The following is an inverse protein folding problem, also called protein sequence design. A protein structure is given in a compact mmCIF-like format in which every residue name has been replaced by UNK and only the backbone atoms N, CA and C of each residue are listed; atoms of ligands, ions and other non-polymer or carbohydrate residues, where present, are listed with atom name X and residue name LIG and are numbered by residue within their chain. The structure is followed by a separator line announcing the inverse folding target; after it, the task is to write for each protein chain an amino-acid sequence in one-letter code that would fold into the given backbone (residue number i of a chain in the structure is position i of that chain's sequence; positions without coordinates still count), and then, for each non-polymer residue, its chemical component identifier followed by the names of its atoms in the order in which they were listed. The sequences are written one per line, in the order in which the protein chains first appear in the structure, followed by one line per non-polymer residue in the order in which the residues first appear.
data_IF_199833839086
#
_entry.id   IF_199833839086
#
_cell.length_a   1.000
_cell.length_b   1.000
_cell.length_c   1.000
_cell.angle_alpha   90.00
_cell.angle_beta   90.00
_cell.angle_gamma   90.00
#
_symmetry.space_group_name_H-M   'P 1'
#
loop_
_entity.id
_entity.type
_entity.pdbx_description
1 polymer ?
#
# COMPACT_ATOMS: atom_id res chain seq x y z
N UNK A 1 5.50 -14.43 -64.38
CA UNK A 1 5.07 -13.55 -64.16
C UNK A 1 4.31 -13.62 -62.67
N UNK A 2 5.37 -13.90 -61.74
CA UNK A 2 4.96 -13.93 -60.42
C UNK A 2 6.01 -12.87 -59.70
N UNK A 3 7.15 -12.56 -60.19
CA UNK A 3 8.17 -11.16 -59.07
C UNK A 3 8.03 -10.07 -59.55
N UNK A 4 7.09 -9.31 -59.74
CA UNK A 4 6.82 -8.01 -59.95
C UNK A 4 5.91 -7.48 -58.77
N UNK A 5 5.04 -8.19 -58.48
CA UNK A 5 3.97 -7.92 -57.57
C UNK A 5 4.48 -7.74 -55.78
N UNK A 6 5.49 -8.55 -55.96
CA UNK A 6 6.28 -8.92 -54.48
C UNK A 6 6.98 -7.66 -54.01
N UNK A 7 7.61 -7.07 -54.81
CA UNK A 7 8.34 -5.93 -54.80
C UNK A 7 7.30 -4.41 -54.32
N UNK A 8 6.39 -4.78 -55.45
CA UNK A 8 5.79 -3.50 -55.40
C UNK A 8 4.90 -3.06 -53.76
N UNK A 9 4.54 -4.17 -52.91
CA UNK A 9 4.07 -4.30 -51.63
C UNK A 9 5.03 -3.91 -50.84
N UNK A 10 6.47 -4.70 -50.62
CA UNK A 10 7.11 -4.07 -50.04
C UNK A 10 7.82 -2.80 -50.17
N UNK A 11 8.01 -2.12 -50.97
CA UNK A 11 8.19 -0.56 -50.93
C UNK A 11 6.57 0.24 -50.12
N UNK A 12 5.28 -0.46 -50.82
CA UNK A 12 4.34 0.14 -49.90
C UNK A 12 4.33 0.05 -48.31
N UNK A 13 4.65 -1.09 -47.75
CA UNK A 13 5.12 -1.46 -46.55
C UNK A 13 6.21 -0.12 -45.88
N UNK A 14 7.26 -0.54 -46.48
CA UNK A 14 8.33 0.30 -45.82
C UNK A 14 7.91 2.08 -45.78
N UNK A 15 7.56 2.23 -47.13
CA UNK A 15 6.59 3.63 -47.19
C UNK A 15 5.12 4.15 -45.73
N UNK A 16 4.73 2.82 -45.59
CA UNK A 16 4.20 3.30 -44.61
C UNK A 16 4.43 3.00 -43.01
N UNK A 17 5.49 2.56 -42.79
CA UNK A 17 6.45 2.40 -41.30
C UNK A 17 7.62 3.60 -41.49
N UNK A 18 7.60 4.20 -42.45
CA UNK A 18 8.33 5.68 -42.36
C UNK A 18 7.39 6.25 -42.15
N UNK A 19 6.36 6.87 -42.86
CA UNK A 19 5.37 7.83 -42.39
C UNK A 19 4.85 7.77 -41.30
N UNK A 20 4.59 6.30 -39.96
CA UNK A 20 4.06 6.04 -38.85
C UNK A 20 5.33 6.50 -37.76
N UNK A 21 6.68 6.34 -38.42
CA UNK A 21 7.93 6.65 -37.84
C UNK A 21 7.99 8.23 -37.12
N UNK A 22 7.68 9.17 -38.40
CA UNK A 22 7.41 9.95 -38.77
C UNK A 22 6.53 11.27 -38.02
N UNK A 23 5.69 10.51 -37.94
CA UNK A 23 3.95 10.86 -37.11
C UNK A 23 4.41 10.60 -35.24
N UNK A 24 5.02 9.93 -35.23
CA UNK A 24 5.56 9.37 -33.96
C UNK A 24 6.92 10.01 -33.18
N UNK A 25 7.70 10.33 -34.32
CA UNK A 25 8.35 11.55 -33.81
C UNK A 25 8.52 12.73 -33.71
N UNK A 26 7.40 13.57 -34.67
CA UNK A 26 6.28 14.75 -34.67
C UNK A 26 6.23 15.19 -33.22
N UNK A 27 5.26 13.71 -32.66
CA UNK A 27 4.51 13.62 -31.45
C UNK A 27 5.31 13.85 -29.84
N UNK A 28 6.45 12.78 -30.46
CA UNK A 28 7.60 13.11 -29.48
C UNK A 28 7.79 14.69 -29.15
N UNK A 29 8.52 14.79 -30.33
CA UNK A 29 9.26 16.77 -29.99
C UNK A 29 7.97 17.44 -29.84
N UNK A 30 6.95 17.44 -29.91
CA UNK A 30 5.48 18.51 -29.48
C UNK A 30 5.25 17.66 -28.04
N UNK A 31 5.52 16.59 -27.85
CA UNK A 31 5.55 16.75 -25.99
C UNK A 31 6.72 16.99 -25.41
N UNK A 32 7.66 16.85 -25.41
CA UNK A 32 8.63 17.35 -25.13
C UNK A 32 9.09 18.92 -25.20
N UNK A 33 7.99 19.78 -25.80
CA UNK A 33 8.29 21.07 -25.86
C UNK A 33 7.21 21.68 -24.79
N UNK A 34 5.89 20.49 -24.95
CA UNK A 34 5.25 20.95 -23.94
C UNK A 34 5.33 20.81 -22.67
N UNK A 35 6.33 19.80 -22.23
CA UNK A 35 6.86 20.01 -20.68
C UNK A 35 8.21 20.99 -20.69
N UNK A 36 8.44 21.29 -21.58
CA UNK A 36 9.61 22.89 -21.34
C UNK A 36 8.43 23.80 -20.99
N UNK A 37 7.57 24.13 -21.45
CA UNK A 37 6.69 25.04 -21.20
C UNK A 37 6.51 24.93 -20.44
N UNK A 38 5.54 24.22 -19.54
CA UNK A 38 5.36 24.07 -18.42
C UNK A 38 6.46 23.53 -16.76
N UNK A 39 7.66 23.21 -17.15
CA UNK A 39 8.83 23.51 -16.36
C UNK A 39 8.95 25.19 -16.32
N UNK A 40 9.10 26.08 -17.39
CA UNK A 40 8.94 27.37 -17.68
C UNK A 40 7.82 28.11 -16.32
N UNK A 41 6.79 27.55 -16.68
CA UNK A 41 6.03 27.94 -15.96
C UNK A 41 5.54 27.99 -14.29
N UNK A 42 6.60 26.87 -14.23
CA UNK A 42 6.19 26.35 -12.44
C UNK A 42 7.55 27.29 -12.19
N UNK A 43 8.77 27.64 -12.87
CA UNK A 43 9.91 28.12 -12.86
C UNK A 43 9.61 29.55 -12.01
N UNK A 44 8.47 29.96 -13.25
CA UNK A 44 7.90 31.55 -13.26
C UNK A 44 6.82 31.82 -11.50
N UNK A 45 6.22 30.77 -11.11
CA UNK A 45 5.36 30.68 -10.27
C UNK A 45 6.08 30.65 -8.63
N UNK A 46 7.64 30.11 -9.15
CA UNK A 46 8.35 29.99 -7.61
C UNK A 46 8.94 31.62 -7.60
N UNK A 47 8.79 32.24 -8.63
CA UNK A 47 9.51 33.51 -8.72
C UNK A 47 8.58 34.47 -8.34
N UNK A 48 7.34 34.34 -8.36
CA UNK A 48 6.36 35.20 -7.61
C UNK A 48 6.23 34.82 -6.33
N UNK A 49 6.23 33.82 -5.91
CA UNK A 49 6.11 33.51 -4.15
C UNK A 49 7.41 33.82 -3.51
N UNK A 50 8.67 34.26 -3.80
CA UNK A 50 9.59 34.97 -3.64
C UNK A 50 9.62 36.40 -3.18
N UNK A 51 8.81 37.35 -3.53
CA UNK A 51 8.37 38.54 -3.38
C UNK A 51 7.77 38.93 -2.01
N UNK A 52 9.05 38.81 -0.79
CA UNK A 52 8.73 39.19 -0.09
C UNK A 52 7.90 40.78 0.83
N UNK A 53 6.65 41.07 1.21
CA UNK A 53 6.85 42.36 1.52
C UNK A 53 7.32 42.63 2.69
N UNK A 54 7.99 44.00 2.44
CA UNK A 54 8.67 44.61 3.66
C UNK A 54 7.40 44.73 5.28
N UNK A 55 8.03 44.96 6.24
CA UNK A 55 7.27 45.19 7.51
C UNK A 55 7.52 46.35 7.92
N UNK A 56 6.96 47.35 8.12
CA UNK A 56 7.33 48.51 9.41
C UNK A 56 7.48 48.03 10.80
N UNK A 57 8.25 48.76 11.14
CA UNK A 57 8.31 48.41 12.78
C UNK A 57 7.71 50.07 13.03
N UNK A 58 7.09 50.09 14.38
CA UNK A 58 6.83 51.23 15.31
C UNK A 58 6.89 50.21 16.43
N UNK A 59 7.46 50.90 17.45
CA UNK A 59 7.50 50.72 19.13
C UNK A 59 6.18 51.19 20.04
N UNK A 60 5.75 50.71 20.91
CA UNK A 60 5.64 51.16 22.41
C UNK A 60 4.70 50.65 22.89
N UNK A 61 5.34 50.26 24.35
CA UNK A 61 5.01 50.20 25.74
C UNK A 61 3.84 49.65 26.09
N UNK A 62 3.70 48.77 27.49
CA UNK A 62 3.23 48.65 28.51
C UNK A 62 2.85 49.45 29.75
N UNK A 63 1.74 49.27 30.56
CA UNK A 63 1.53 48.29 31.04
C UNK A 63 0.12 47.76 31.67
N UNK A 64 0.21 46.95 32.89
CA UNK A 64 -0.89 45.95 33.49
C UNK A 64 -1.93 46.21 33.65
N UNK A 65 -2.90 45.26 33.82
CA UNK A 65 -4.49 45.61 34.95
C UNK A 65 -4.65 43.70 35.04
N UNK A 66 -4.41 43.38 35.86
CA UNK A 66 -4.91 41.55 37.01
C UNK A 66 -6.23 42.51 36.73
N UNK A 67 -7.15 41.17 36.37
CA UNK A 67 -8.38 40.68 37.06
C UNK A 67 -8.66 38.98 36.91
N UNK A 68 -8.15 39.15 37.90
CA UNK A 68 -8.56 37.54 38.48
C UNK A 68 -10.15 37.20 37.97
N UNK A 69 -10.41 36.14 37.66
CA UNK A 69 -11.86 35.39 37.51
C UNK A 69 -11.81 34.05 38.01
N UNK A 70 -12.62 33.66 39.01
CA UNK A 70 -12.57 33.10 40.08
C UNK A 70 -13.00 31.36 39.20
N UNK A 71 -11.62 30.77 39.92
CA UNK A 71 -11.92 29.38 39.46
C UNK A 71 -13.07 28.56 40.02
N UNK A 72 -13.50 28.10 38.97
CA UNK A 72 -14.46 26.61 39.31
C UNK A 72 -14.42 25.25 39.64
N UNK A 73 -14.28 25.02 40.94
CA UNK A 73 -14.07 23.64 41.42
C UNK A 73 -14.81 22.43 40.99
N UNK A 74 -14.83 21.77 40.16
CA UNK A 74 -14.96 20.19 40.39
C UNK A 74 -15.13 19.43 38.86
N UNK A 75 -14.37 19.51 38.38
CA UNK A 75 -13.54 18.60 37.27
C UNK A 75 -12.53 17.62 37.93
N UNK A 76 -13.26 16.48 38.39
CA UNK A 76 -12.46 15.34 38.56
C UNK A 76 -12.57 14.16 37.31
N UNK A 77 -12.52 14.74 36.35
CA UNK A 77 -11.71 13.44 35.08
C UNK A 77 -10.32 13.28 35.36
N UNK A 78 -10.26 12.06 35.79
CA UNK A 78 -8.79 11.20 35.42
C UNK A 78 -8.02 11.80 34.52
N UNK A 79 -6.85 12.67 35.13
CA UNK A 79 -5.68 12.84 34.27
C UNK A 79 -5.15 11.99 33.07
N UNK A 80 -5.66 12.20 31.63
CA UNK A 80 -5.55 11.33 30.62
C UNK A 80 -4.05 11.70 30.43
N UNK A 81 -2.88 10.77 30.79
CA UNK A 81 -1.51 10.69 30.26
C UNK A 81 -1.10 11.35 29.34
N UNK A 82 -2.00 12.05 28.56
CA UNK A 82 -1.58 12.17 27.14
C UNK A 82 -3.04 13.33 26.43
N UNK A 83 -3.38 14.46 26.55
CA UNK A 83 -4.75 14.74 26.23
C UNK A 83 -4.09 15.02 24.70
N UNK A 84 -5.20 14.83 23.73
CA UNK A 84 -4.68 14.96 22.60
C UNK A 84 -4.01 16.60 22.09
N UNK A 85 -3.75 16.33 21.22
CA UNK A 85 -3.07 17.75 20.37
C UNK A 85 -4.75 18.69 20.21
N UNK A 86 -4.36 20.12 20.03
CA UNK A 86 -5.45 21.05 19.66
C UNK A 86 -6.18 20.84 18.81
N UNK A 87 -5.85 20.11 17.46
CA UNK A 87 -5.85 19.24 16.15
C UNK A 87 -6.32 17.84 16.22
N UNK A 88 -6.80 17.14 17.12
CA UNK A 88 -6.95 16.06 17.35
C UNK A 88 -8.22 15.43 17.99
N UNK A 89 -8.76 14.74 18.25
CA UNK A 89 -10.21 14.31 19.15
C UNK A 89 -9.96 12.65 19.51
N UNK A 90 -10.48 12.01 20.28
CA UNK A 90 -10.56 10.64 20.62
C UNK A 90 -11.66 10.39 19.35
N UNK A 91 -11.49 9.37 19.15
CA UNK A 91 -11.99 8.10 18.64
C UNK A 91 -12.10 6.89 19.14
N UNK A 92 -13.74 6.52 20.03
CA UNK A 92 -13.68 4.56 19.94
C UNK A 92 -13.42 3.70 19.89
N UNK A 93 -12.40 3.16 19.94
CA UNK A 93 -11.77 1.89 18.95
C UNK A 93 -12.49 0.24 19.82
N UNK A 94 -13.46 -0.31 19.11
CA UNK A 94 -13.70 -1.42 20.04
C UNK A 94 -12.53 -2.19 19.99
N UNK A 95 -12.75 -3.40 20.79
CA UNK A 95 -11.50 -4.81 21.29
C UNK A 95 -11.40 -5.50 19.88
N UNK A 96 -12.03 -5.94 19.31
CA UNK A 96 -12.71 -6.51 18.22
C UNK A 96 -12.11 -6.38 16.56
N UNK A 97 -11.49 -4.73 16.76
CA UNK A 97 -10.77 -3.92 15.57
C UNK A 97 -9.26 -4.60 15.94
N UNK A 98 -8.77 -4.95 16.95
CA UNK A 98 -7.15 -5.37 16.94
C UNK A 98 -7.05 -6.43 15.98
N UNK A 99 -8.09 -7.63 15.70
CA UNK A 99 -7.76 -8.17 14.73
C UNK A 99 -8.44 -7.83 13.08
N UNK A 100 -8.20 -6.59 12.58
CA UNK A 100 -8.73 -6.26 11.58
C UNK A 100 -7.42 -5.08 10.72
N UNK A 101 -7.62 -5.05 9.71
CA UNK A 101 -6.82 -3.95 8.89
C UNK A 101 -5.36 -4.71 8.26
N UNK A 102 -5.20 -4.15 7.70
CA UNK A 102 -4.01 -3.93 6.55
C UNK A 102 -2.60 -4.63 7.54
N UNK A 103 -2.73 -4.27 8.71
CA UNK A 103 -0.67 -4.33 9.77
C UNK A 103 -1.19 -5.81 10.64
N UNK A 104 -2.52 -6.58 10.69
CA UNK A 104 -2.46 -7.80 11.43
C UNK A 104 -1.55 -8.43 10.95
N UNK A 105 -1.02 -9.04 12.14
CA UNK A 105 0.39 -10.36 12.27
C UNK A 105 -0.65 -11.23 12.09
N UNK A 106 -0.53 -12.33 11.43
CA UNK A 106 -0.76 -13.66 11.35
C UNK A 106 0.06 -14.79 10.70
N UNK A 107 0.57 -15.66 11.86
CA UNK A 107 1.77 -16.92 11.65
C UNK A 107 1.03 -17.57 12.47
N UNK A 108 2.88 -18.12 12.38
CA UNK A 108 2.62 -19.77 13.74
C UNK A 108 2.26 -19.16 15.19
N UNK A 109 2.42 -18.34 15.74
CA UNK A 109 2.25 -17.72 17.01
C UNK A 109 0.64 -16.59 17.10
N UNK A 110 0.52 -16.01 15.92
CA UNK A 110 -0.88 -14.95 15.86
C UNK A 110 -1.63 -16.00 14.92
N UNK A 111 -2.69 -16.22 15.71
CA UNK A 111 -3.79 -16.69 14.96
C UNK A 111 -5.01 -16.04 14.10
N UNK A 112 -5.35 -15.99 13.01
CA UNK A 112 -6.29 -15.10 12.61
C UNK A 112 -7.78 -15.11 13.00
N UNK A 113 -8.04 -14.37 13.59
CA UNK A 113 -9.57 -14.22 14.01
C UNK A 113 -10.74 -14.10 13.00
N UNK A 114 -11.86 -15.03 12.25
CA UNK A 114 -12.16 -14.41 10.86
C UNK A 114 -13.17 -13.70 12.28
N UNK A 115 -13.90 -12.75 10.95
CA UNK A 115 -14.73 -11.76 10.64
C UNK A 115 -16.11 -12.90 10.83
N UNK A 116 -17.01 -11.83 11.63
CA UNK A 116 -18.57 -12.53 11.28
C UNK A 116 -18.88 -12.37 9.96
N UNK A 117 -18.34 -12.07 8.97
CA UNK A 117 -18.87 -11.36 7.38
C UNK A 117 -17.36 -11.86 6.86
N UNK A 118 -17.36 -12.06 5.12
CA UNK A 118 -16.38 -11.60 4.05
C UNK A 118 -16.97 -10.86 3.79
N UNK A 119 -17.48 -9.71 3.38
CA UNK A 119 -17.97 -8.34 2.67
C UNK A 119 -16.94 -7.88 2.18
N UNK A 120 -15.79 -8.04 2.73
CA UNK A 120 -15.03 -6.85 2.34
C UNK A 120 -13.74 -7.90 1.11
N UNK A 121 -13.94 -9.00 0.75
CA UNK A 121 -13.78 -9.55 0.22
C UNK A 121 -14.41 -9.41 -1.64
N UNK A 122 -13.54 -9.35 -2.01
CA UNK A 122 -14.29 -9.37 -3.83
C UNK A 122 -13.59 -10.62 -4.64
N UNK A 123 -14.37 -11.12 -5.31
CA UNK A 123 -14.40 -12.08 -6.41
C UNK A 123 -13.72 -11.34 -7.66
N UNK A 124 -12.53 -11.60 -7.95
CA UNK A 124 -11.03 -11.04 -8.49
C UNK A 124 -12.22 -11.19 -9.96
N UNK A 125 -12.19 -12.89 -10.46
CA UNK A 125 -12.38 -13.45 -11.61
C UNK A 125 -13.89 -12.16 -11.81
N UNK A 126 -14.99 -11.91 -11.37
CA UNK A 126 -16.15 -11.01 -11.29
C UNK A 126 -15.77 -9.69 -12.04
N UNK A 127 -14.57 -9.32 -11.10
CA UNK A 127 -13.97 -7.88 -11.12
C UNK A 127 -12.90 -7.75 -12.13
N UNK A 128 -12.25 -8.69 -12.64
CA UNK A 128 -11.40 -8.63 -14.20
C UNK A 128 -12.48 -8.56 -15.18
N UNK A 129 -13.52 -9.22 -15.28
CA UNK A 129 -13.75 -9.60 -16.03
C UNK A 129 -14.87 -8.44 -16.35
N UNK A 130 -15.60 -7.51 -15.31
CA UNK A 130 -15.98 -6.35 -15.26
C UNK A 130 -15.11 -5.27 -15.47
N UNK A 131 -14.24 -5.34 -15.85
CA UNK A 131 -12.69 -4.17 -15.51
C UNK A 131 -12.21 -4.43 -17.45
N UNK A 132 -12.05 -5.76 -17.99
CA UNK A 132 -11.43 -6.03 -19.17
C UNK A 132 -12.00 -5.17 -20.58
N UNK A 133 -11.89 -4.39 -21.08
CA UNK A 133 -12.69 -4.09 -22.42
C UNK A 133 -12.14 -4.91 -23.40
N UNK A 134 -10.38 -5.69 -23.68
CA UNK A 134 -10.29 -6.28 -24.92
C UNK A 134 -8.66 -6.94 -24.23
N UNK A 135 -8.02 -6.36 -23.11
CA UNK A 135 -6.41 -6.79 -23.52
C UNK A 135 -6.42 -7.40 -21.86
N UNK A 136 -5.80 -8.43 -22.15
CA UNK A 136 -5.28 -9.27 -20.66
C UNK A 136 -4.19 -9.20 -20.82
N UNK A 137 -3.34 -8.28 -19.06
CA UNK A 137 -2.32 -7.89 -18.68
C UNK A 137 -1.28 -8.94 -17.56
N UNK A 138 -2.76 -10.35 -17.07
CA UNK A 138 -1.72 -10.68 -16.42
C UNK A 138 -2.97 -12.14 -16.16
N UNK A 139 -2.66 -13.48 -16.14
CA UNK A 139 -3.87 -14.63 -15.47
C UNK A 139 -3.83 -14.84 -14.20
N UNK A 140 -5.02 -15.14 -14.08
CA UNK A 140 -5.68 -15.86 -12.95
C UNK A 140 -5.68 -17.71 -12.87
N UNK A 141 -5.02 -18.14 -11.93
CA UNK A 141 -5.03 -19.20 -11.13
C UNK A 141 -6.04 -19.52 -10.55
N UNK A 142 -6.39 -20.53 -10.06
CA UNK A 142 -7.69 -21.57 -9.53
C UNK A 142 -7.91 -22.44 -9.86
N UNK A 143 -9.08 -23.29 -9.25
CA UNK A 143 -9.77 -24.38 -9.58
C UNK A 143 -10.97 -23.92 -10.27
N UNK A 144 -12.01 -24.61 -10.59
CA UNK A 144 -13.60 -24.59 -10.61
C UNK A 144 -14.20 -24.91 -9.30
N UNK A 145 -13.08 -25.71 -8.27
CA UNK A 145 -13.65 -25.30 -6.56
C UNK A 145 -13.24 -24.18 -5.79
N UNK A 146 -12.11 -23.87 -6.61
CA UNK A 146 -11.27 -22.60 -5.77
C UNK A 146 -11.62 -21.28 -6.11
N UNK A 147 -11.95 -20.41 -6.18
CA UNK A 147 -11.98 -18.70 -6.46
C UNK A 147 -10.93 -17.97 -5.77
N UNK A 148 -10.81 -17.06 -6.95
CA UNK A 148 -10.12 -16.22 -5.96
C UNK A 148 -10.62 -15.12 -5.40
N UNK A 149 -10.41 -14.70 -4.19
CA UNK A 149 -10.75 -13.33 -3.80
C UNK A 149 -9.46 -12.75 -3.28
N UNK A 150 -10.25 -11.16 -2.68
CA UNK A 150 -9.10 -10.68 -2.03
C UNK A 150 -9.72 -9.23 -1.56
N UNK A 151 -9.09 -8.53 -0.50
CA UNK A 151 -9.36 -7.20 -0.26
C UNK A 151 -9.69 -6.59 -0.91
N UNK A 152 -10.83 -5.47 -0.96
CA UNK A 152 -10.86 -4.45 -2.23
C UNK A 152 -10.17 -3.72 -2.76
N UNK A 153 -8.88 -3.22 -1.38
CA UNK A 153 -8.06 -2.54 -1.74
C UNK A 153 -6.67 -2.70 -1.90
N UNK A 154 -6.51 -3.99 -1.67
CA UNK A 154 -5.51 -4.98 -1.93
C UNK A 154 -5.46 -5.31 -3.27
N UNK A 155 -6.40 -6.28 -3.77
CA UNK A 155 -6.40 -6.00 -5.67
C UNK A 155 -6.64 -4.72 -5.90
N UNK A 156 -7.20 -3.92 -6.15
CA UNK A 156 -7.06 -2.78 -6.82
C UNK A 156 -5.99 -1.89 -6.94
N UNK A 157 -4.89 -2.53 -5.48
CA UNK A 157 -3.40 -1.98 -5.84
C UNK A 157 -2.66 -3.31 -6.46
N UNK A 158 -2.99 -4.34 -6.77
CA UNK A 158 -2.56 -5.57 -6.79
C UNK A 158 -2.39 -4.98 -8.79
N UNK A 159 -3.72 -4.75 -9.05
CA UNK A 159 -4.41 -4.98 -10.42
C UNK A 159 -3.94 -3.73 -10.82
N UNK A 160 -3.51 -2.85 -10.27
CA UNK A 160 -2.75 -1.56 -10.99
C UNK A 160 -1.01 -1.82 -11.07
N UNK A 161 -0.40 -2.55 -10.41
CA UNK A 161 0.94 -3.13 -10.14
C UNK A 161 1.18 -3.84 -11.30
N UNK A 162 0.24 -5.08 -11.87
CA UNK A 162 0.34 -5.86 -13.02
C UNK A 162 0.15 -5.25 -14.16
N UNK A 163 -1.10 -4.40 -14.46
CA UNK A 163 -0.97 -3.47 -15.39
C UNK A 163 0.16 -2.63 -15.81
N UNK A 164 0.66 -2.31 -15.01
CA UNK A 164 2.18 -1.14 -14.91
C UNK A 164 2.77 -2.19 -15.31
N UNK A 165 3.39 -3.46 -15.21
CA UNK A 165 4.26 -4.07 -15.57
C UNK A 165 4.28 -5.01 -16.73
N UNK A 166 3.17 -5.25 -16.97
CA UNK A 166 2.27 -5.93 -18.25
C UNK A 166 2.94 -4.66 -19.36
N UNK A 167 2.30 -3.46 -18.95
CA UNK A 167 2.82 -2.33 -20.04
C UNK A 167 4.02 -1.82 -20.34
N UNK A 168 4.67 -1.87 -19.71
CA UNK A 168 6.31 -1.27 -19.25
C UNK A 168 6.88 -2.82 -20.03
N UNK A 169 6.78 -4.14 -19.36
CA UNK A 169 7.38 -5.40 -19.91
C UNK A 169 6.83 -6.00 -21.33
N UNK A 170 5.66 -5.96 -21.69
CA UNK A 170 4.76 -6.50 -22.69
C UNK A 170 4.50 -8.23 -22.36
N UNK A 171 4.83 -8.77 -20.64
CA UNK A 171 4.92 -9.68 -20.75
C UNK A 171 3.47 -9.90 -20.27
N UNK A 172 2.29 -11.06 -20.46
CA UNK A 172 0.74 -11.32 -19.82
C UNK A 172 0.70 -11.87 -19.25
N UNK A 173 1.86 -12.81 -18.97
CA UNK A 173 1.92 -14.15 -18.13
C UNK A 173 2.18 -14.68 -16.58
N UNK A 174 1.98 -13.15 -16.50
CA UNK A 174 2.21 -13.25 -14.53
C UNK A 174 1.03 -13.94 -14.69
N UNK A 175 0.66 -14.75 -13.31
CA UNK A 175 -0.07 -15.81 -12.73
C UNK A 175 -0.74 -15.38 -11.17
N UNK A 176 -1.51 -14.92 -11.18
CA UNK A 176 -1.98 -15.41 -9.83
C UNK A 176 -2.61 -16.20 -9.63
N UNK A 177 -1.90 -17.27 -8.86
CA UNK A 177 -1.75 -18.66 -8.29
C UNK A 177 -3.26 -18.70 -6.61
N UNK A 178 -2.74 -18.03 -6.17
CA UNK A 178 -3.98 -18.08 -4.79
C UNK A 178 -3.93 -17.18 -4.20
N UNK A 179 -4.81 -16.25 -3.54
CA UNK A 179 -5.25 -15.27 -2.67
C UNK A 179 -5.72 -15.81 -1.49
N UNK A 180 -6.78 -14.61 -1.15
CA UNK A 180 -7.74 -15.53 0.31
C UNK A 180 -8.06 -17.11 0.64
N UNK A 181 -7.91 -17.30 2.00
CA UNK A 181 -8.21 -18.66 1.93
C UNK A 181 -9.10 -18.97 3.01
N UNK A 182 -10.05 -19.31 3.03
CA UNK A 182 -11.30 -19.73 3.90
C UNK A 182 -10.95 -20.74 4.91
N UNK A 183 -11.46 -20.87 6.36
CA UNK A 183 -11.01 -21.71 7.47
C UNK A 183 -10.86 -23.27 6.56
N UNK A 184 -11.86 -23.47 5.68
CA UNK A 184 -12.23 -24.79 5.66
C UNK A 184 -11.45 -25.26 3.94
N UNK A 185 -11.20 -24.09 3.36
CA UNK A 185 -10.01 -24.93 2.25
C UNK A 185 -8.56 -24.59 2.98
N UNK A 186 -8.19 -24.07 4.08
CA UNK A 186 -6.76 -23.84 4.33
C UNK A 186 -6.76 -25.25 5.86
N UNK A 187 -8.15 -25.79 5.95
CA UNK A 187 -8.19 -27.23 6.31
C UNK A 187 -8.04 -28.52 5.89
N UNK A 188 -8.54 -28.08 4.22
CA UNK A 188 -8.21 -29.50 3.50
C UNK A 188 -6.94 -29.37 2.50
N UNK A 189 -5.99 -28.64 3.08
CA UNK A 189 -5.03 -28.22 2.62
C UNK A 189 -3.90 -28.74 3.76
N UNK A 190 -4.51 -28.32 4.55
CA UNK A 190 -3.87 -28.94 5.73
C UNK A 190 -3.72 -30.63 6.09
N UNK A 191 -4.87 -31.10 5.93
CA UNK A 191 -5.21 -32.09 6.21
C UNK A 191 -4.29 -33.39 5.15
N UNK A 192 -4.47 -32.77 3.77
CA UNK A 192 -3.77 -33.19 2.35
C UNK A 192 -2.18 -33.11 2.90
N UNK A 193 -1.74 -32.84 3.89
CA UNK A 193 0.02 -33.17 4.64
C UNK A 193 0.66 -31.82 4.48
N UNK A 194 -0.44 -30.38 4.71
CA UNK A 194 0.18 -29.02 4.06
C UNK A 194 0.57 -28.46 5.74
N UNK A 195 2.24 -27.81 6.01
CA UNK A 195 2.50 -27.27 6.90
C UNK A 195 1.97 -26.44 7.89
N UNK A 196 0.53 -25.59 7.21
CA UNK A 196 0.03 -24.68 7.81
C UNK A 196 -0.90 -25.19 8.23
N UNK A 197 -1.27 -24.51 9.75
CA UNK A 197 -2.60 -25.16 9.87
C UNK A 197 -3.53 -23.84 9.84
N UNK A 198 -5.19 -24.55 9.84
CA UNK A 198 -6.18 -23.21 10.02
C UNK A 198 -5.98 -22.43 10.57
N UNK A 199 -6.32 -20.80 10.65
CA UNK A 199 -6.12 -19.87 11.47
C UNK A 199 -4.68 -19.53 11.56
N UNK A 200 -3.51 -19.92 11.14
CA UNK A 200 -2.30 -19.60 11.04
C UNK A 200 -1.61 -19.11 9.64
N UNK A 201 -2.33 -19.15 8.67
CA UNK A 201 -1.92 -18.40 7.31
C UNK A 201 -2.31 -17.41 7.39
N UNK A 202 -1.35 -16.44 6.83
CA UNK A 202 -1.47 -15.26 6.25
C UNK A 202 -2.59 -14.76 5.03
N UNK A 203 -2.96 -15.70 4.25
CA UNK A 203 -3.90 -16.08 3.38
C UNK A 203 -5.63 -14.97 4.29
N UNK A 204 -5.51 -15.75 5.33
CA UNK A 204 -6.93 -15.87 5.90
C UNK A 204 -7.30 -14.15 5.86
N UNK A 205 -5.98 -13.17 5.94
CA UNK A 205 -6.21 -11.96 6.24
C UNK A 205 -6.81 -11.25 4.68
N UNK A 206 -7.33 -11.73 3.53
CA UNK A 206 -7.55 -11.21 2.50
C UNK A 206 -6.44 -10.09 1.59
N UNK A 207 -5.56 -9.90 2.37
CA UNK A 207 -4.28 -8.81 1.80
C UNK A 207 -3.04 -9.47 0.91
N UNK A 208 -2.82 -10.83 0.57
CA UNK A 208 -2.36 -11.54 0.37
C UNK A 208 -2.36 -12.47 -0.71
N UNK A 209 -1.65 -12.66 -1.55
CA UNK A 209 -1.24 -13.04 -2.91
C UNK A 209 -0.26 -14.03 -2.96
N UNK A 210 -0.32 -14.96 -3.98
CA UNK A 210 1.28 -15.89 -4.64
C UNK A 210 1.06 -15.30 -5.66
N UNK A 211 2.16 -15.23 -6.60
CA UNK A 211 2.20 -14.75 -7.91
C UNK A 211 3.10 -15.72 -8.73
N UNK A 212 3.05 -16.42 -9.72
CA UNK A 212 3.39 -17.15 -10.91
C UNK A 212 3.85 -16.95 -11.90
N UNK A 213 4.51 -17.81 -12.70
CA UNK A 213 4.49 -17.61 -14.28
C UNK A 213 3.95 -18.72 -14.88
N UNK A 214 2.91 -18.25 -15.88
CA UNK A 214 1.99 -19.14 -16.79
C UNK A 214 2.74 -20.42 -17.41
N UNK A 215 2.74 -21.55 -16.61
CA UNK A 215 3.86 -22.50 -17.41
C UNK A 215 4.98 -22.59 -17.55
N UNK A 216 5.58 -22.04 -16.37
CA UNK A 216 7.04 -21.88 -15.91
C UNK A 216 7.30 -21.78 -14.36
N UNK A 217 8.12 -22.45 -13.88
CA UNK A 217 9.03 -22.16 -12.44
C UNK A 217 9.38 -20.85 -12.46
N UNK A 218 9.24 -19.74 -12.00
CA UNK A 218 10.55 -18.31 -11.50
C UNK A 218 9.91 -17.92 -10.35
N UNK A 219 11.28 -17.56 -10.12
CA UNK A 219 11.37 -16.81 -8.88
C UNK A 219 11.53 -15.00 -8.94
N UNK A 220 10.83 -14.28 -8.35
CA UNK A 220 10.83 -13.13 -9.18
C UNK A 220 11.80 -12.09 -8.31
N UNK A 221 12.44 -12.69 -6.93
CA UNK A 221 13.60 -12.18 -6.91
C UNK A 221 14.56 -12.09 -7.36
N UNK A 222 14.85 -13.55 -8.49
CA UNK A 222 16.16 -13.66 -9.02
C UNK A 222 15.96 -13.40 -10.86
N UNK A 223 14.62 -13.70 -11.14
CA UNK A 223 14.53 -13.86 -12.87
C UNK A 223 14.51 -12.58 -13.18
N UNK A 224 15.07 -11.85 -13.98
CA UNK A 224 15.45 -10.40 -14.82
C UNK A 224 14.44 -10.06 -15.66
N UNK A 225 13.13 -10.89 -15.77
CA UNK A 225 12.32 -10.54 -16.72
C UNK A 225 11.00 -10.12 -15.41
N UNK A 226 10.95 -10.70 -14.36
CA UNK A 226 9.60 -10.62 -13.31
C UNK A 226 10.59 -9.54 -12.76
N UNK A 227 11.71 -9.57 -12.35
CA UNK A 227 12.51 -8.49 -10.89
C UNK A 227 11.46 -7.71 -10.92
N UNK A 228 11.13 -6.42 -11.98
CA UNK A 228 10.56 -5.22 -11.90
C UNK A 228 9.23 -5.62 -10.68
N UNK A 229 8.66 -6.88 -10.79
CA UNK A 229 7.63 -6.68 -10.14
C UNK A 229 8.21 -7.15 -8.40
N UNK A 230 9.15 -7.51 -8.14
CA UNK A 230 10.20 -7.78 -6.53
C UNK A 230 10.28 -6.54 -6.31
N UNK A 231 10.92 -5.65 -7.09
CA UNK A 231 11.46 -4.49 -6.69
C UNK A 231 10.69 -3.01 -6.45
N UNK A 232 9.67 -3.14 -7.09
CA UNK A 232 8.86 -1.91 -7.14
C UNK A 232 7.16 -2.57 -6.40
N UNK A 233 7.04 -3.51 -6.36
CA UNK A 233 5.65 -3.67 -5.07
C UNK A 233 5.35 -2.93 -4.03
N UNK A 234 6.24 -2.44 -3.40
CA UNK A 234 6.26 -1.66 -2.14
C UNK A 234 5.63 -0.11 -2.68
N UNK A 235 5.67 0.42 -4.04
CA UNK A 235 4.94 1.55 -4.61
C UNK A 235 3.56 1.14 -4.83
N UNK A 236 3.47 0.42 -4.79
CA UNK A 236 1.95 -0.31 -4.66
C UNK A 236 0.96 -0.39 -3.27
N UNK A 237 1.94 -0.05 -2.05
CA UNK A 237 1.70 -1.24 -1.16
C UNK A 237 2.17 -2.60 -0.60
N UNK A 238 2.65 -3.04 -1.38
CA UNK A 238 3.07 -4.68 -1.24
C UNK A 238 4.31 -4.65 -0.47
N UNK A 239 4.64 -5.64 0.31
CA UNK A 239 5.90 -6.10 0.53
C UNK A 239 5.92 -7.75 0.47
N UNK A 240 6.85 -8.53 -0.12
CA UNK A 240 7.49 -9.57 -0.18
C UNK A 240 7.09 -10.11 1.49
N UNK A 241 6.23 -11.00 1.83
CA UNK A 241 6.02 -11.13 2.99
C UNK A 241 6.88 -12.23 3.59
N UNK A 242 7.55 -13.04 2.90
CA UNK A 242 8.78 -14.22 3.08
C UNK A 242 9.75 -13.76 2.39
N UNK A 243 10.73 -12.83 2.59
CA UNK A 243 11.87 -12.72 2.28
C UNK A 243 12.85 -13.79 2.82
N UNK A 244 14.48 -14.43 2.26
CA UNK A 244 14.82 -15.16 1.96
C UNK A 244 15.51 -14.54 3.42
N UNK A 245 15.89 -14.11 3.58
CA UNK A 245 16.70 -13.27 5.01
C UNK A 245 16.20 -13.13 6.07
N UNK A 246 14.49 -13.56 5.94
CA UNK A 246 13.71 -13.24 7.04
C UNK A 246 12.84 -14.36 7.73
N UNK A 247 13.67 -15.85 7.36
CA UNK A 247 13.08 -16.80 8.05
C UNK A 247 12.92 -17.19 9.47
N UNK A 248 13.95 -16.54 10.39
CA UNK A 248 13.83 -16.78 11.46
C UNK A 248 12.73 -16.02 12.30
N UNK A 249 12.40 -14.56 11.41
CA UNK A 249 11.11 -14.07 12.32
C UNK A 249 9.99 -14.14 11.68
N UNK A 250 9.90 -14.83 10.58
CA UNK A 250 8.31 -14.91 9.67
C UNK A 250 8.28 -16.39 10.02
N UNK A 251 9.16 -17.55 10.45
CA UNK A 251 8.77 -18.70 10.58
C UNK A 251 8.20 -19.26 9.50
N UNK A 252 8.17 -18.53 8.42
CA UNK A 252 8.20 -19.03 6.96
C UNK A 252 9.81 -19.03 6.26
N UNK A 253 10.53 -20.46 5.50
CA UNK A 253 11.42 -20.74 4.61
C UNK A 253 11.36 -19.49 3.83
N UNK A 254 11.96 -19.35 2.75
CA UNK A 254 11.69 -18.44 1.21
C UNK A 254 10.69 -18.62 0.73
N UNK A 255 10.15 -17.87 0.61
CA UNK A 255 8.90 -18.00 -0.81
C UNK A 255 8.37 -16.09 -1.21
N UNK A 256 9.87 -16.05 -2.01
CA UNK A 256 9.89 -14.69 -2.63
C UNK A 256 8.56 -13.85 -3.46
N UNK A 257 7.95 -15.25 -4.09
CA UNK A 257 6.70 -14.71 -4.87
C UNK A 257 5.07 -14.45 -3.86
N UNK A 258 5.26 -14.68 -2.80
CA UNK A 258 4.53 -14.09 -2.04
C UNK A 258 4.14 -12.78 -1.46
N UNK A 259 3.51 -11.81 -1.73
CA UNK A 259 3.27 -10.79 -1.32
C UNK A 259 1.88 -9.89 -0.73
N UNK A 260 2.55 -9.56 0.11
CA UNK A 260 1.17 -8.85 1.25
C UNK A 260 0.99 -7.41 1.45
N UNK A 261 -0.18 -7.03 1.25
CA UNK A 261 -0.56 -5.50 1.15
C UNK A 261 -0.78 -5.16 2.86
N UNK A 262 0.17 -3.90 2.49
CA UNK A 262 0.19 -3.59 4.05
C UNK A 262 -0.09 -1.82 3.89
N UNK A 263 -0.31 -1.45 2.70
CA UNK A 263 -0.37 0.17 2.57
C UNK A 263 0.89 1.23 2.21
N UNK A 264 0.83 2.02 1.03
CA UNK A 264 2.18 2.42 0.37
C UNK A 264 3.22 2.94 1.68
N UNK A 265 2.72 3.61 2.46
CA UNK A 265 3.60 4.28 3.50
C UNK A 265 4.92 3.14 4.23
N UNK A 266 3.54 2.04 5.28
CA UNK A 266 4.12 1.14 5.54
C UNK A 266 5.31 -0.12 4.32
N UNK A 267 4.95 0.10 3.29
CA UNK A 267 5.28 -0.89 2.34
C UNK A 267 6.63 -0.34 2.18
N UNK A 268 6.95 1.22 1.98
CA UNK A 268 7.82 2.13 1.79
C UNK A 268 8.78 1.98 2.99
N UNK A 269 7.99 2.29 4.61
CA UNK A 269 9.35 1.99 5.42
C UNK A 269 9.85 0.24 5.86
N UNK A 270 8.88 -0.21 5.25
CA UNK A 270 9.48 -1.94 5.46
C UNK A 270 10.60 -2.39 4.41
N UNK A 271 10.15 -1.41 3.13
CA UNK A 271 11.77 -1.73 2.51
C UNK A 271 12.55 -0.89 2.35
N UNK A 272 12.49 -0.13 2.73
CA UNK A 272 13.74 1.07 2.86
C UNK A 272 14.61 0.42 4.32
N UNK A 273 14.05 0.27 5.22
CA UNK A 273 14.66 -0.59 6.44
C UNK A 273 14.50 -1.86 6.20
N UNK A 274 14.15 -2.86 5.35
CA UNK A 274 14.30 -4.21 5.35
C UNK A 274 14.07 -4.84 6.40
N UNK A 275 12.80 -4.56 6.79
CA UNK A 275 12.03 -5.46 7.46
C UNK A 275 10.87 -5.86 6.95
N UNK A 276 10.73 -7.24 7.72
CA UNK A 276 9.42 -7.87 7.37
C UNK A 276 8.43 -7.57 8.47
N UNK A 277 6.96 -8.18 8.10
CA UNK A 277 6.03 -7.57 8.87
C UNK A 277 5.98 -7.28 10.62
N UNK A 278 6.80 -8.88 11.31
CA UNK A 278 6.81 -9.13 12.46
C UNK A 278 7.69 -7.94 12.70
N UNK A 279 8.67 -7.61 12.36
CA UNK A 279 10.12 -6.37 12.53
C UNK A 279 9.28 -5.05 12.35
N UNK A 280 8.62 -5.04 11.61
CA UNK A 280 8.17 -3.53 11.47
C UNK A 280 6.70 -3.22 12.39
N UNK A 281 6.25 -4.32 12.97
CA UNK A 281 4.98 -3.93 13.71
C UNK A 281 5.60 -3.74 15.03
N UNK A 282 6.50 -4.64 15.70
CA UNK A 282 7.84 -4.68 16.77
C UNK A 282 8.34 -3.41 16.69
N UNK A 283 8.98 -2.27 15.60
CA UNK A 283 9.24 -1.20 15.62
C UNK A 283 8.02 -0.17 15.72
N UNK A 284 7.27 -0.40 15.19
CA UNK A 284 5.73 0.50 15.72
C UNK A 284 5.04 0.68 17.38
N UNK A 285 5.28 -0.32 17.62
CA UNK A 285 4.91 -0.55 19.04
C UNK A 285 5.93 0.79 19.93
N UNK A 286 6.89 0.75 19.51
CA UNK A 286 7.82 1.65 20.43
C UNK A 286 7.42 2.93 19.90
N UNK A 287 6.35 3.63 18.87
CA UNK A 287 6.31 4.80 18.21
C UNK A 287 4.82 5.30 19.07
N UNK A 288 4.97 6.00 20.11
CA UNK A 288 3.63 6.53 20.83
C UNK A 288 3.24 7.75 20.10
N UNK A 289 1.77 7.92 20.63
CA UNK A 289 1.17 9.21 20.14
C UNK A 289 1.80 10.49 20.54
N UNK A 290 1.69 11.86 19.62
CA UNK A 290 2.91 12.76 19.96
C UNK A 290 4.05 12.95 19.19
N UNK A 291 4.70 13.63 20.25
CA UNK A 291 6.03 13.32 19.94
C UNK A 291 7.27 11.88 19.71
N UNK A 292 6.82 11.14 20.25
CA UNK A 292 7.11 9.66 20.07
C UNK A 292 6.93 8.72 18.46
N UNK A 293 5.83 9.82 17.31
CA UNK A 293 4.88 9.49 16.37
C UNK A 293 6.28 9.02 15.28
N UNK A 294 6.25 8.33 14.75
CA UNK A 294 7.57 7.68 13.68
C UNK A 294 6.99 8.75 12.80
N UNK A 295 7.40 9.61 11.82
CA UNK A 295 7.30 10.90 10.93
C UNK A 295 8.15 10.36 9.38
N UNK A 296 7.81 10.04 8.32
CA UNK A 296 8.05 9.21 7.75
C UNK A 296 7.62 10.31 6.17
N UNK A 297 8.40 10.74 5.14
CA UNK A 297 8.69 11.24 3.99
C UNK A 297 8.69 10.22 2.92
N UNK A 298 7.89 10.19 2.12
CA UNK A 298 8.03 9.18 0.67
C UNK A 298 8.39 9.37 -0.08
N UNK A 299 9.44 8.72 -1.31
CA UNK A 299 9.59 8.89 -2.12
C UNK A 299 8.76 10.07 -3.48
N UNK A 300 7.21 9.92 -3.61
CA UNK A 300 6.63 11.14 -3.92
C UNK A 300 6.19 12.22 -3.10
N UNK A 301 7.00 12.49 -2.48
CA UNK A 301 7.11 13.60 -1.31
C UNK A 301 5.79 14.02 -0.18
N UNK A 302 5.27 12.92 -0.18
CA UNK A 302 4.19 12.45 0.78
C UNK A 302 4.74 12.41 2.12
N UNK A 303 4.07 13.32 3.65
CA UNK A 303 4.66 13.43 4.49
C UNK A 303 3.71 12.14 5.69
N UNK A 304 3.79 11.80 6.58
CA UNK A 304 3.23 10.71 7.23
C UNK A 304 3.72 11.14 8.77
N UNK A 305 2.77 10.55 10.08
CA UNK A 305 2.74 10.61 11.17
C UNK A 305 2.06 8.69 11.11
N UNK A 306 2.95 8.04 11.94
CA UNK A 306 2.04 6.85 12.36
C UNK A 306 2.72 6.25 13.84
N UNK A 307 1.73 6.15 14.26
CA UNK A 307 1.93 5.70 15.78
C UNK A 307 0.81 4.72 16.49
N UNK A 308 1.49 4.01 17.92
CA UNK A 308 0.53 3.07 18.32
C UNK A 308 0.11 3.66 19.40
N UNK A 309 -1.42 2.97 19.61
CA UNK A 309 -1.84 2.76 20.89
C UNK A 309 -2.54 1.70 21.37
N UNK A 310 -1.76 0.92 22.51
CA UNK A 310 -2.18 0.19 23.15
C UNK A 310 -3.53 -0.33 23.39
N UNK A 311 -4.17 -1.41 23.25
CA UNK A 311 -5.46 -1.33 23.64
C UNK A 311 -5.80 -1.28 25.04
N UNK A 312 -7.15 -0.70 25.57
CA UNK A 312 -6.79 -0.84 27.53
C UNK A 312 -8.19 -1.40 27.52
N UNK A 313 -9.02 -2.22 26.48
CA UNK A 313 -10.01 -2.88 27.09
C UNK A 313 -10.97 -3.51 25.93
N UNK A 314 -12.77 -3.33 26.19
CA UNK A 314 -13.42 -3.60 25.58
C UNK A 314 -13.28 -2.26 24.80
N UNK A 315 -13.02 -1.02 24.73
CA UNK A 315 -13.10 0.38 24.17
C UNK A 315 -11.59 0.95 24.40
N UNK A 316 -11.08 1.57 23.44
CA UNK A 316 -9.91 2.06 23.62
C UNK A 316 -10.21 3.47 22.85
N UNK A 317 -9.84 4.67 23.84
CA UNK A 317 -9.54 5.64 22.74
C UNK A 317 -8.67 6.31 22.48
N UNK A 318 -8.46 6.32 20.99
CA UNK A 318 -7.37 6.33 20.08
C UNK A 318 -7.58 7.74 19.98
N UNK A 319 -6.84 8.64 19.69
CA UNK A 319 -6.06 9.75 19.41
C UNK A 319 -6.02 10.26 17.73
N UNK A 320 -7.06 10.96 17.10
CA UNK A 320 -6.73 10.68 15.64
C UNK A 320 -6.88 12.46 15.08
N UNK A 321 -6.50 13.03 14.20
CA UNK A 321 -6.84 13.84 13.43
C UNK A 321 -8.12 14.29 13.11
N UNK A 322 -8.12 15.87 13.55
CA UNK A 322 -9.65 16.16 13.23
C UNK A 322 -9.89 16.72 11.37
N UNK A 323 -8.60 16.89 10.75
CA UNK A 323 -8.87 17.83 9.41
C UNK A 323 -7.74 17.25 9.11
N UNK A 324 -6.76 16.07 9.15
CA UNK A 324 -5.84 15.08 8.57
C UNK A 324 -6.64 13.80 7.71
N UNK A 325 -6.35 13.36 6.69
CA UNK A 325 -6.54 12.06 6.31
C UNK A 325 -6.12 10.92 7.17
N UNK A 326 -6.99 9.88 7.74
CA UNK A 326 -6.01 9.09 8.78
C UNK A 326 -6.59 7.58 8.47
N UNK A 327 -5.80 6.69 8.69
CA UNK A 327 -6.65 5.08 9.10
C UNK A 327 -5.96 4.47 10.51
N UNK A 328 -6.49 3.72 10.53
CA UNK A 328 -6.54 2.54 11.90
C UNK A 328 -6.56 1.09 11.60
N UNK A 329 -5.54 0.52 12.29
CA UNK A 329 -5.18 -0.86 11.66
C UNK A 329 -5.19 -1.33 12.98
N UNK A 330 -5.80 -2.49 13.55
CA UNK A 330 -5.13 -3.71 14.16
C UNK A 330 -4.08 -4.03 14.14
N UNK A 331 -2.91 -4.51 15.17
CA UNK A 331 -1.72 -5.46 15.09
C UNK A 331 -2.20 -6.93 14.46
N UNK A 332 -3.29 -7.56 15.63
CA UNK A 332 -3.27 -8.67 15.88
C UNK A 332 -2.24 -9.50 17.31
N UNK A 333 -2.03 -8.08 18.63
CA UNK A 333 -1.43 -8.51 18.79
C UNK A 333 -1.83 -7.97 20.58
N UNK A 334 -2.18 -6.55 20.69
CA UNK A 334 -2.72 -6.12 21.55
C UNK A 334 -3.00 -4.15 21.36
N UNK A 335 -3.02 -3.94 20.05
CA UNK A 335 -2.73 -2.35 19.88
C UNK A 335 -3.84 -1.80 18.41
N UNK A 336 -3.69 -1.02 18.51
CA UNK A 336 -4.06 0.01 16.82
C UNK A 336 -3.10 0.92 16.50
N UNK A 337 -2.58 0.77 15.49
CA UNK A 337 -1.64 1.75 14.42
C UNK A 337 -2.48 2.26 13.31
N UNK A 338 -2.67 3.66 14.04
CA UNK A 338 -2.55 4.89 13.31
C UNK A 338 -1.91 5.66 12.28
N UNK A 339 -2.22 5.29 11.29
CA UNK A 339 -1.23 6.16 10.24
C UNK A 339 -2.38 7.70 9.67
N UNK A 340 -1.51 8.51 9.91
CA UNK A 340 -1.75 9.62 9.17
C UNK A 340 -1.00 10.66 8.18
N UNK A 341 -2.17 11.02 7.29
CA UNK A 341 -1.18 11.68 6.05
C UNK A 341 -1.56 12.91 6.33
N UNK A 342 -0.35 13.79 6.22
CA UNK A 342 -0.23 15.11 6.42
C UNK A 342 -0.47 15.66 5.29
N UNK A 343 -1.44 16.91 5.45
CA UNK A 343 -1.78 17.70 4.28
C UNK A 343 -0.63 18.90 4.06
#
# INVERSE_FOLDING_TARGET
MTNHDSSSRNARQAQRVRRQNQVLLAIAVTFVLLLLVFAILLCMNVITSLKKPDVPSDDEQNPPTDTETPEDPDDNTPDDPNPPLSNYKMETVTSDRINQGSLIVVNKTHVYKFPASESHLIDIYASQKLAQTHEVYYQLGGKEDYKLYMETTAYSAMNKMLIEFSTQSGLTNVLMENAYRSYDYQKKLYDAGGSTPPGYSDSHTGFSCALGVLGQAKDFATDAAYRWVYDNCYKYGFVVRYPADKAAQTGVSDYTNYFRYVGYVHAYVMTTRNLCLEEYIALLQSHTYGDGALKVTTDDGSSYEIYYVSATGAQTQVPVPENDTYTISGDNEGGFIVTVKLS
#
